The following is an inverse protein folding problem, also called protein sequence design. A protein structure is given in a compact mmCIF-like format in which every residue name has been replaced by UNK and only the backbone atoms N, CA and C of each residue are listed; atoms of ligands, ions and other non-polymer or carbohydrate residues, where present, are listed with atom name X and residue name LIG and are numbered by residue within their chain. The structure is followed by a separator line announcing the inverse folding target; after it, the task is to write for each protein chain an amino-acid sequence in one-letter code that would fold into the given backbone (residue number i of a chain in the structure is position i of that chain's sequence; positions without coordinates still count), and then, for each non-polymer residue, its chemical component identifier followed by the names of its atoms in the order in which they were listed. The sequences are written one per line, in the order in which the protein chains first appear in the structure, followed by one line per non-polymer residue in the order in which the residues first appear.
data_IF_904520964410
#
_entry.id   IF_904520964410
#
_cell.length_a   1.000
_cell.length_b   1.000
_cell.length_c   1.000
_cell.angle_alpha   90.00
_cell.angle_beta   90.00
_cell.angle_gamma   90.00
#
_symmetry.space_group_name_H-M   'P 1'
#
loop_
_entity.id
_entity.type
_entity.pdbx_description
1 polymer ?
#
# COMPACT_ATOMS: atom_id res chain seq x y z
N UNK A 1 -12.59 3.04 -29.36
CA UNK A 1 -11.95 1.95 -28.64
C UNK A 1 -11.29 3.34 -27.70
N UNK A 2 -11.60 2.94 -26.17
CA UNK A 2 -11.18 3.98 -25.37
C UNK A 2 -9.75 3.41 -24.72
N UNK A 3 -8.73 3.25 -24.49
CA UNK A 3 -7.61 3.14 -24.53
C UNK A 3 -6.32 3.68 -24.38
N UNK A 4 -6.16 4.86 -25.16
CA UNK A 4 -5.07 5.96 -24.89
C UNK A 4 -4.69 6.02 -23.33
N UNK A 5 -3.11 5.55 -23.26
CA UNK A 5 -2.42 6.05 -21.75
C UNK A 5 -2.91 5.65 -20.76
N UNK A 6 -2.61 4.36 -20.49
CA UNK A 6 -2.28 3.93 -19.81
C UNK A 6 -0.63 3.21 -20.02
N UNK A 7 0.63 3.95 -19.56
CA UNK A 7 2.07 3.86 -19.99
C UNK A 7 2.21 2.31 -19.67
N UNK A 8 3.28 1.45 -20.58
CA UNK A 8 3.92 0.50 -20.16
C UNK A 8 4.19 0.33 -18.37
N UNK A 9 3.01 -0.31 -17.71
CA UNK A 9 3.20 -0.48 -16.03
C UNK A 9 4.26 -1.59 -16.11
N UNK A 10 5.18 -1.21 -15.27
CA UNK A 10 6.62 -2.00 -15.07
C UNK A 10 6.10 -3.36 -14.44
N UNK A 11 6.85 -4.66 -14.84
CA UNK A 11 6.88 -5.76 -14.66
C UNK A 11 6.91 -5.97 -13.33
N UNK A 12 7.37 -4.99 -12.87
CA UNK A 12 7.51 -5.23 -11.14
C UNK A 12 6.33 -4.60 -10.39
N UNK A 13 5.61 -3.60 -10.96
CA UNK A 13 4.12 -3.53 -10.61
C UNK A 13 3.27 -5.04 -10.31
N UNK A 14 2.55 -5.25 -8.80
CA UNK A 14 2.07 -6.39 -8.53
C UNK A 14 0.69 -6.76 -9.63
N UNK A 15 0.72 -7.39 -10.25
CA UNK A 15 -0.57 -7.46 -11.24
C UNK A 15 -1.69 -8.33 -10.68
N UNK A 16 -1.53 -9.00 -9.96
CA UNK A 16 -2.64 -9.79 -8.69
C UNK A 16 -1.52 -10.01 -7.41
N UNK A 17 -2.39 -9.76 -6.04
CA UNK A 17 -1.70 -10.48 -4.98
C UNK A 17 -2.39 -11.83 -5.05
N UNK A 18 -1.14 -12.21 -4.42
CA UNK A 18 -1.14 -13.78 -4.18
C UNK A 18 -1.53 -14.40 -5.30
N UNK A 19 -1.46 -14.04 -6.18
CA UNK A 19 -1.85 -14.92 -7.92
C UNK A 19 -0.81 -16.28 -7.79
N UNK A 20 0.14 -16.16 -7.34
CA UNK A 20 1.26 -17.49 -7.42
C UNK A 20 1.09 -18.86 -6.68
N UNK A 21 -0.62 -18.39 -5.52
CA UNK A 21 -1.00 -18.84 -4.61
C UNK A 21 -1.88 -20.21 -5.34
N UNK A 22 -2.30 -19.72 -6.44
CA UNK A 22 -2.98 -20.48 -7.67
C UNK A 22 -2.45 -21.90 -8.27
N UNK A 23 -1.07 -21.72 -8.15
CA UNK A 23 -0.78 -23.27 -8.77
C UNK A 23 -0.38 -24.11 -7.68
N UNK A 24 -0.97 -24.50 -6.51
CA UNK A 24 -0.92 -24.61 -5.25
C UNK A 24 -0.38 -26.37 -5.02
N UNK A 25 0.26 -27.08 -6.50
CA UNK A 25 0.51 -28.26 -6.39
C UNK A 25 2.18 -27.82 -6.99
N UNK A 26 3.03 -26.76 -7.22
CA UNK A 26 3.88 -26.52 -7.99
C UNK A 26 4.88 -25.91 -7.35
N UNK A 27 4.70 -25.27 -6.05
CA UNK A 27 5.25 -24.12 -5.15
C UNK A 27 5.18 -24.23 -3.88
N UNK A 28 6.05 -25.24 -3.19
CA UNK A 28 5.84 -25.03 -1.96
C UNK A 28 6.18 -23.56 -1.07
N UNK A 29 5.27 -23.00 -0.15
CA UNK A 29 5.13 -21.96 0.22
C UNK A 29 4.86 -21.83 1.91
N UNK A 30 6.17 -21.18 2.61
CA UNK A 30 6.24 -21.51 3.82
C UNK A 30 5.48 -20.33 4.44
N UNK A 31 5.13 -20.54 5.82
CA UNK A 31 4.30 -19.26 6.84
C UNK A 31 4.81 -18.09 6.53
N UNK A 32 6.16 -17.72 6.77
CA UNK A 32 6.86 -16.65 6.64
C UNK A 32 6.26 -15.84 4.31
N UNK A 33 6.40 -16.86 3.62
CA UNK A 33 5.93 -16.28 2.24
C UNK A 33 4.79 -15.72 2.43
N UNK A 34 3.66 -16.55 2.92
CA UNK A 34 2.61 -16.43 2.82
C UNK A 34 2.31 -15.31 4.20
N UNK A 35 2.79 -14.73 4.96
CA UNK A 35 2.81 -13.65 5.81
C UNK A 35 3.32 -12.44 5.11
N UNK A 36 4.09 -12.41 4.37
CA UNK A 36 4.32 -11.44 3.58
C UNK A 36 4.12 -11.17 2.34
N UNK A 37 3.76 -12.04 1.46
CA UNK A 37 2.02 -12.28 0.56
C UNK A 37 0.56 -10.66 1.44
N UNK A 38 0.12 -11.86 2.60
CA UNK A 38 -0.47 -10.87 3.18
C UNK A 38 -0.28 -9.11 3.58
N UNK A 39 0.83 -8.68 4.13
CA UNK A 39 1.57 -7.24 4.40
C UNK A 39 1.49 -6.77 2.74
N UNK A 40 1.81 -6.95 1.78
CA UNK A 40 1.91 -6.64 0.94
C UNK A 40 0.22 -6.45 0.26
N UNK A 41 -0.20 -7.37 0.57
CA UNK A 41 -1.91 -7.12 0.24
C UNK A 41 -2.99 -6.35 0.70
N UNK A 42 -2.22 -5.93 1.90
CA UNK A 42 -2.84 -4.67 3.00
C UNK A 42 -2.05 -3.71 2.55
N UNK A 43 -0.85 -3.31 2.58
CA UNK A 43 -0.12 -2.41 2.02
C UNK A 43 -0.63 -1.98 0.58
N UNK A 44 -1.02 -2.50 -0.18
CA UNK A 44 -1.34 -2.10 -1.57
C UNK A 44 -2.90 -1.85 -1.69
N UNK A 45 -3.33 -2.43 -0.91
CA UNK A 45 -5.24 -2.26 -0.88
C UNK A 45 -5.25 -0.54 0.22
N UNK A 46 -4.76 -0.32 0.82
CA UNK A 46 -4.75 0.72 2.16
C UNK A 46 -4.44 1.71 0.78
N UNK A 47 -3.13 2.19 0.17
CA UNK A 47 -2.56 3.17 -0.41
C UNK A 47 -3.19 2.91 -1.54
N UNK A 48 -3.52 1.96 -2.54
CA UNK A 48 -4.83 2.68 -4.06
C UNK A 48 -5.70 3.09 -3.37
N UNK A 49 -6.41 2.49 -2.31
CA UNK A 49 -7.74 3.45 -1.56
C UNK A 49 -7.51 4.91 -1.29
N UNK A 50 -6.25 4.92 -0.81
CA UNK A 50 -5.63 6.71 0.02
C UNK A 50 -5.38 7.37 -1.56
N UNK A 51 -4.88 6.68 -2.81
CA UNK A 51 -4.46 7.72 -4.11
C UNK A 51 -5.98 7.99 -4.26
N UNK A 52 -6.45 6.78 -4.59
CA UNK A 52 -7.59 7.50 -5.31
C UNK A 52 -8.62 7.93 -4.64
N UNK A 53 -8.84 7.94 -3.41
CA UNK A 53 -9.36 9.55 -2.89
C UNK A 53 -8.49 10.71 -2.97
N UNK A 54 -7.19 10.70 -2.87
CA UNK A 54 -6.52 11.79 -2.75
C UNK A 54 -6.88 12.30 -4.96
N UNK A 55 -6.83 11.44 -5.37
CA UNK A 55 -7.16 11.91 -6.95
C UNK A 55 -8.78 12.47 -6.82
N UNK A 56 -9.88 11.75 -6.34
CA UNK A 56 -10.83 12.73 -6.51
C UNK A 56 -10.90 13.75 -5.50
N UNK A 57 -10.08 13.88 -4.78
CA UNK A 57 -10.82 15.38 -4.08
C UNK A 57 -9.45 16.30 -4.87
N UNK A 58 -8.70 15.85 -5.41
CA UNK A 58 -7.65 16.80 -5.97
C UNK A 58 -6.33 17.04 -4.97
N UNK A 59 -6.30 16.18 -3.65
CA UNK A 59 -5.39 16.18 -2.80
C UNK A 59 -3.82 15.63 -3.18
N UNK A 60 -2.83 16.27 -2.74
CA UNK A 60 -1.77 15.74 -3.39
C UNK A 60 -0.75 15.36 -1.76
N UNK A 61 -0.95 15.38 -1.03
CA UNK A 61 -0.50 14.89 0.59
C UNK A 61 -1.29 13.96 1.14
N UNK A 62 -0.61 12.58 1.13
CA UNK A 62 -1.22 11.90 2.35
C UNK A 62 -1.03 11.39 3.23
N UNK A 63 -1.19 11.70 4.41
CA UNK A 63 -0.94 11.20 5.68
C UNK A 63 -1.25 9.73 6.33
N UNK A 64 0.18 8.93 6.70
CA UNK A 64 0.02 7.59 7.25
C UNK A 64 -0.16 8.16 8.43
N UNK A 65 -1.22 7.61 9.17
CA UNK A 65 -1.57 7.27 10.98
C UNK A 65 -2.47 5.90 11.24
N UNK A 66 -2.02 5.67 12.68
CA UNK A 66 -2.49 4.57 13.45
C UNK A 66 -1.35 3.62 13.89
N UNK A 67 -2.15 1.96 13.92
CA UNK A 67 -1.09 1.42 14.45
C UNK A 67 -0.45 0.41 13.89
N UNK A 68 -1.02 0.60 12.12
CA UNK A 68 -0.32 -0.29 11.16
C UNK A 68 1.39 0.40 10.99
N UNK A 69 0.98 1.41 10.79
CA UNK A 69 2.32 2.34 10.78
C UNK A 69 3.54 1.66 11.44
N UNK A 70 3.53 0.74 12.67
CA UNK A 70 4.35 0.21 13.17
C UNK A 70 4.90 -1.04 12.71
N UNK A 71 4.25 -2.04 11.13
CA UNK A 71 4.52 -2.78 10.55
C UNK A 71 5.53 -2.22 9.73
N UNK A 72 6.70 -2.57 9.34
CA UNK A 72 7.20 -2.25 8.35
C UNK A 72 7.45 -2.17 7.02
N UNK A 73 7.06 -3.26 6.92
CA UNK A 73 6.68 -4.09 5.28
C UNK A 73 5.36 -3.60 4.61
N UNK A 74 4.63 -3.42 5.74
CA UNK A 74 2.98 -2.85 5.05
C UNK A 74 3.79 -1.31 5.21
N UNK A 75 3.91 -0.61 5.56
CA UNK A 75 4.49 1.03 5.37
C UNK A 75 5.59 1.47 4.26
N UNK A 76 6.34 -0.10 3.79
CA UNK A 76 7.23 0.10 2.47
C UNK A 76 6.26 -0.07 1.51
N UNK A 77 5.45 -0.66 1.51
CA UNK A 77 4.47 -1.04 0.47
C UNK A 77 3.52 -0.03 0.29
N UNK A 78 3.76 0.74 0.77
CA UNK A 78 2.62 1.97 0.70
C UNK A 78 3.41 3.01 0.43
N UNK A 79 4.38 2.98 0.91
CA UNK A 79 5.44 4.09 0.20
C UNK A 79 5.82 4.24 -1.07
N UNK A 80 5.94 2.62 -1.83
CA UNK A 80 6.21 2.21 -3.09
C UNK A 80 4.67 2.49 -3.66
N UNK A 81 3.58 2.24 -3.38
CA UNK A 81 2.48 2.75 -4.19
C UNK A 81 2.41 4.21 -4.27
N UNK A 82 2.49 5.02 -3.16
CA UNK A 82 2.70 6.42 -3.52
C UNK A 82 3.38 7.15 -4.05
N UNK A 83 4.52 6.59 -4.55
CA UNK A 83 6.35 6.68 -5.59
C UNK A 83 5.45 6.69 -6.51
N UNK A 84 4.71 5.43 -7.36
CA UNK A 84 4.31 4.92 -8.21
C UNK A 84 3.46 5.75 -8.84
N UNK A 85 2.40 6.14 -8.25
CA UNK A 85 1.30 7.51 -8.32
C UNK A 85 1.37 8.62 -8.25
N UNK A 86 2.63 8.80 -7.78
CA UNK A 86 3.70 10.65 -7.94
C UNK A 86 3.02 11.04 -6.36
N UNK A 87 2.66 10.70 -5.13
CA UNK A 87 2.07 10.95 -4.29
C UNK A 87 2.61 11.39 -3.02
N UNK A 88 2.66 12.36 -2.17
CA UNK A 88 3.44 13.11 -1.15
C UNK A 88 3.18 11.60 -0.07
N UNK A 89 3.40 10.60 0.35
CA UNK A 89 3.16 10.32 1.31
C UNK A 89 4.22 10.53 2.66
N UNK A 90 3.46 11.21 3.98
CA UNK A 90 3.94 11.75 5.00
C UNK A 90 3.70 10.59 6.17
N UNK A 91 4.83 10.20 6.51
CA UNK A 91 4.65 9.19 8.22
C UNK A 91 5.24 10.00 9.00
N UNK A 92 4.04 10.53 10.14
CA UNK A 92 4.82 11.55 10.92
C UNK A 92 5.26 10.89 12.09
N UNK A 93 6.18 11.25 13.32
CA UNK A 93 6.49 10.57 14.38
C UNK A 93 5.21 10.21 15.07
N UNK A 94 5.16 9.44 15.49
CA UNK A 94 4.74 8.90 16.78
C UNK A 94 2.72 8.72 16.10
N UNK A 95 2.80 8.53 14.50
CA UNK A 95 1.97 8.17 13.90
C UNK A 95 0.65 7.30 14.09
N UNK A 96 1.22 6.27 15.25
CA UNK A 96 0.15 5.18 16.11
C UNK A 96 -0.99 5.90 17.60
N UNK A 97 -0.19 7.59 18.12
CA UNK A 97 -0.78 8.00 18.99
C UNK A 97 -1.50 9.41 18.84
N UNK A 98 -1.37 9.37 17.17
CA UNK A 98 -1.99 10.47 17.01
C UNK A 98 -3.22 11.11 17.30
N UNK A 99 -4.13 10.15 17.26
CA UNK A 99 -5.57 9.99 18.43
C UNK A 99 -5.94 10.44 19.36
N UNK A 100 -4.80 9.64 20.69
CA UNK A 100 -4.67 10.25 22.34
C UNK A 100 -4.18 12.21 22.02
N UNK A 101 -3.05 12.16 21.13
CA UNK A 101 -2.63 13.35 21.50
C UNK A 101 -3.74 14.56 20.96
N UNK A 102 -4.17 13.94 19.82
CA UNK A 102 -5.12 14.91 19.58
C UNK A 102 -6.50 15.26 21.04
N UNK A 103 -7.13 13.76 21.67
CA UNK A 103 -7.77 13.81 22.40
C UNK A 103 -7.28 14.78 24.01
N UNK A 104 -6.02 14.94 24.05
CA UNK A 104 -5.77 16.35 24.91
C UNK A 104 -5.64 17.75 24.69
N UNK A 105 -5.53 18.00 23.36
CA UNK A 105 -5.58 19.43 23.19
C UNK A 105 -6.71 19.77 23.13
#
# INVERSE_FOLDING_TARGET
IVGRGIGRISSDVTASNLGKLAYGDEIDFTKADLAAGITNLIGQTIATAAVFAALAHKVDTIVLTGKLTRIQPIVDTILNVGQLYQRHMILPPQADFVSAIGAKL
#
